data_IF_599732257307
#
_entry.id   IF_599732257307
#
_cell.length_a   1.000
_cell.length_b   1.000
_cell.length_c   1.000
_cell.angle_alpha   90.00
_cell.angle_beta   90.00
_cell.angle_gamma   90.00
#
_symmetry.space_group_name_H-M   'P 1'
#
loop_
_entity.id
_entity.type
_entity.pdbx_description
1 polymer ?
#
# COMPACT_ATOMS: atom_id res chain seq x y z
N UNK A 1 -77.99 29.42 9.05
CA UNK A 1 -76.49 29.90 8.48
C UNK A 1 -75.83 28.97 9.74
N UNK A 2 -74.89 27.97 9.44
CA UNK A 2 -73.57 27.55 9.90
C UNK A 2 -73.09 26.63 8.72
N UNK A 3 -72.06 26.74 7.90
CA UNK A 3 -71.62 26.09 6.82
C UNK A 3 -70.61 24.67 7.40
N UNK A 4 -71.34 23.94 7.31
CA UNK A 4 -70.34 22.74 7.62
C UNK A 4 -68.99 21.92 6.70
N UNK A 5 -68.13 22.60 6.68
CA UNK A 5 -66.85 22.27 5.99
C UNK A 5 -66.81 20.80 6.27
N UNK A 6 -66.79 19.48 5.24
CA UNK A 6 -66.58 18.79 5.13
C UNK A 6 -65.24 18.45 4.79
N UNK A 7 -64.53 18.29 5.56
CA UNK A 7 -63.04 17.82 5.50
C UNK A 7 -63.28 16.54 5.04
N UNK A 8 -62.43 16.30 3.46
CA UNK A 8 -62.24 15.47 2.51
C UNK A 8 -61.00 14.71 2.97
N UNK A 9 -61.18 13.47 3.91
CA UNK A 9 -59.80 13.46 4.26
C UNK A 9 -59.22 11.94 3.38
N UNK A 10 -58.30 12.40 2.11
CA UNK A 10 -57.98 11.71 1.50
C UNK A 10 -56.68 10.26 1.93
N UNK A 11 -57.36 9.28 2.37
CA UNK A 11 -56.75 7.96 3.13
C UNK A 11 -55.79 8.11 1.60
N UNK A 12 -54.49 8.31 1.30
CA UNK A 12 -53.95 8.23 0.20
C UNK A 12 -53.13 6.49 1.20
N UNK A 13 -54.06 5.82 0.33
CA UNK A 13 -53.41 4.31 0.48
C UNK A 13 -52.00 4.07 -0.21
N UNK A 14 -50.88 4.04 0.52
CA UNK A 14 -49.47 3.72 -0.27
C UNK A 14 -49.48 2.37 -0.52
N UNK A 15 -50.05 1.91 -1.44
CA UNK A 15 -49.91 0.73 -1.82
C UNK A 15 -48.23 0.52 -1.98
N UNK A 16 -48.08 -0.06 -0.84
CA UNK A 16 -46.28 -0.41 -0.57
C UNK A 16 -46.22 -1.82 -1.71
N UNK A 17 -46.08 -1.51 -2.94
CA UNK A 17 -45.94 -2.62 -4.44
C UNK A 17 -44.22 -3.31 -3.33
N UNK A 18 -44.15 -4.20 -2.28
CA UNK A 18 -42.98 -4.82 -2.03
C UNK A 18 -42.94 -5.28 -3.79
N UNK A 19 -42.00 -4.82 -4.52
CA UNK A 19 -41.37 -5.49 -5.88
C UNK A 19 -40.14 -6.38 -5.07
N UNK A 20 -41.13 -7.77 -4.21
CA UNK A 20 -39.73 -8.74 -3.83
C UNK A 20 -39.45 -8.65 -5.65
N UNK A 21 -38.22 -8.24 -6.25
CA UNK A 21 -36.86 -8.50 -6.88
C UNK A 21 -36.39 -10.01 -6.41
N UNK A 22 -37.39 -10.78 -7.32
CA UNK A 22 -36.81 -12.28 -7.43
C UNK A 22 -35.32 -11.61 -8.19
N UNK A 23 -34.71 -11.58 -7.42
CA UNK A 23 -32.67 -12.15 -7.74
C UNK A 23 -32.75 -13.10 -8.35
N UNK A 24 -33.00 -13.44 -9.68
CA UNK A 24 -32.84 -14.23 -10.28
C UNK A 24 -31.25 -14.60 -10.01
N UNK A 25 -30.82 -15.63 -8.91
CA UNK A 25 -30.11 -15.88 -8.53
C UNK A 25 -28.65 -16.19 -9.95
N UNK A 26 -28.53 -15.22 -10.25
CA UNK A 26 -27.31 -15.34 -11.22
C UNK A 26 -26.20 -15.94 -9.90
N UNK A 27 -25.41 -16.71 -10.55
CA UNK A 27 -24.42 -17.20 -10.31
C UNK A 27 -23.10 -15.87 -9.96
N UNK A 28 -23.02 -15.57 -8.77
CA UNK A 28 -21.97 -14.57 -8.26
C UNK A 28 -20.65 -14.69 -9.05
N UNK A 29 -19.93 -13.61 -9.52
CA UNK A 29 -18.69 -13.94 -10.27
C UNK A 29 -17.73 -13.46 -9.35
N UNK A 30 -16.33 -13.77 -9.89
CA UNK A 30 -15.19 -13.54 -9.02
C UNK A 30 -15.12 -11.49 -8.75
N UNK A 31 -15.53 -11.12 -9.56
CA UNK A 31 -15.88 -9.55 -9.71
C UNK A 31 -16.35 -8.66 -9.11
N UNK A 32 -17.54 -9.21 -8.86
CA UNK A 32 -18.98 -9.06 -8.12
C UNK A 32 -18.25 -8.18 -6.93
N UNK A 33 -18.05 -7.30 -6.32
CA UNK A 33 -17.49 -6.46 -5.02
C UNK A 33 -16.37 -6.50 -4.86
N UNK A 34 -15.66 -6.87 -5.94
CA UNK A 34 -13.82 -6.73 -5.87
C UNK A 34 -13.42 -5.08 -5.98
N UNK A 35 -12.37 -4.80 -5.30
CA UNK A 35 -12.20 -4.02 -5.29
C UNK A 35 -10.99 -4.27 -6.73
N UNK A 36 -10.70 -3.51 -7.45
CA UNK A 36 -9.72 -4.02 -8.77
C UNK A 36 -8.81 -2.51 -9.40
N UNK A 37 -7.77 -3.01 -9.45
CA UNK A 37 -7.05 -2.21 -10.70
C UNK A 37 -6.51 -3.03 -11.96
N UNK A 38 -6.89 -1.85 -13.11
CA UNK A 38 -6.84 -1.84 -14.36
C UNK A 38 -5.54 -1.64 -15.33
N UNK A 39 -5.19 -0.68 -14.39
CA UNK A 39 -4.11 0.56 -15.22
C UNK A 39 -2.58 -0.55 -14.84
N UNK A 40 -2.11 -1.43 -14.41
CA UNK A 40 -1.05 -2.19 -14.40
C UNK A 40 -1.84 -3.77 -15.09
N UNK A 41 -1.21 -4.23 -16.26
CA UNK A 41 -2.15 -5.90 -16.07
C UNK A 41 -0.82 -6.64 -16.20
N UNK A 42 0.32 -6.27 -15.31
CA UNK A 42 1.50 -7.05 -14.99
C UNK A 42 1.39 -7.71 -13.37
N UNK A 43 0.35 -6.29 -12.80
CA UNK A 43 0.15 -6.58 -11.22
C UNK A 43 -1.38 -7.79 -11.48
N UNK A 44 -1.38 -8.17 -9.88
CA UNK A 44 -2.69 -8.89 -9.73
C UNK A 44 -3.76 -7.91 -10.11
N UNK A 45 -5.03 -8.42 -10.66
CA UNK A 45 -5.95 -7.46 -10.94
C UNK A 45 -6.90 -7.08 -9.62
N UNK A 46 -7.10 -8.19 -8.34
CA UNK A 46 -7.46 -7.88 -7.54
C UNK A 46 -6.79 -6.98 -6.26
N UNK A 47 -7.25 -5.51 -5.54
CA UNK A 47 -6.60 -4.89 -4.90
C UNK A 47 -5.92 -5.86 -3.58
N UNK A 48 -4.98 -5.78 -2.88
CA UNK A 48 -4.91 -6.35 -1.41
C UNK A 48 -5.59 -5.71 -0.63
N UNK A 49 -6.72 -6.34 0.68
CA UNK A 49 -7.27 -5.77 1.61
C UNK A 49 -6.07 -4.77 2.56
N UNK A 50 -6.72 -3.77 3.06
CA UNK A 50 -5.69 -2.08 3.61
C UNK A 50 -5.39 -3.48 4.72
N UNK A 51 -6.27 -3.94 5.71
CA UNK A 51 -5.96 -4.43 6.99
C UNK A 51 -5.67 -5.82 6.78
N UNK A 52 -5.29 -7.35 5.79
CA UNK A 52 -4.88 -7.79 5.44
C UNK A 52 -4.00 -8.64 5.97
N UNK A 53 -3.73 -9.94 6.30
CA UNK A 53 -3.27 -10.99 7.01
C UNK A 53 -1.73 -10.84 5.77
N UNK A 54 -0.67 -10.51 5.61
CA UNK A 54 0.41 -10.63 5.07
C UNK A 54 1.17 -12.23 5.04
N UNK A 55 1.82 -12.78 4.01
CA UNK A 55 2.21 -14.27 3.92
C UNK A 55 2.90 -14.24 3.25
N UNK A 56 4.00 -14.83 3.35
CA UNK A 56 4.90 -15.88 2.26
C UNK A 56 4.45 -17.37 1.90
N UNK A 57 4.48 -17.00 0.52
CA UNK A 57 3.92 -18.79 -0.30
C UNK A 57 5.83 -18.99 -0.58
N UNK A 58 6.83 -19.90 0.32
CA UNK A 58 7.94 -20.45 -0.44
C UNK A 58 7.88 -21.74 -1.65
N UNK A 59 8.06 -21.35 -2.91
CA UNK A 59 8.21 -22.19 -3.72
C UNK A 59 9.77 -22.59 -4.22
N UNK A 60 10.32 -23.56 -3.09
CA UNK A 60 11.43 -23.69 -3.75
C UNK A 60 12.53 -22.41 -3.13
N UNK A 61 13.45 -22.24 -3.98
CA UNK A 61 13.93 -20.52 -3.80
C UNK A 61 13.06 -19.13 -3.78
N UNK A 62 11.83 -19.35 -4.76
CA UNK A 62 11.18 -18.07 -4.97
C UNK A 62 10.17 -17.99 -3.80
N UNK A 63 9.98 -16.94 -3.53
CA UNK A 63 8.98 -16.65 -2.51
C UNK A 63 8.01 -15.23 -3.25
N UNK A 64 6.88 -15.95 -3.36
CA UNK A 64 5.64 -15.46 -3.73
C UNK A 64 4.80 -14.53 -2.31
N UNK A 65 4.83 -12.82 -2.07
CA UNK A 65 4.25 -12.39 -1.24
C UNK A 65 2.66 -12.63 -1.40
N UNK A 66 1.83 -12.65 -0.44
CA UNK A 66 0.33 -12.35 -0.70
C UNK A 66 -0.42 -11.77 0.47
N UNK A 67 -1.23 -11.33 0.54
CA UNK A 67 -2.38 -10.82 1.47
C UNK A 67 -3.70 -11.26 1.51
N UNK A 68 -3.97 -12.49 2.63
CA UNK A 68 -5.10 -13.06 3.11
C UNK A 68 -6.17 -12.13 3.97
N UNK A 69 -7.26 -12.08 3.07
CA UNK A 69 -8.07 -11.77 3.56
C UNK A 69 -8.94 -12.23 4.83
N UNK A 70 -10.04 -11.34 5.30
CA UNK A 70 -10.66 -11.90 6.78
C UNK A 70 -12.06 -12.65 6.79
N UNK A 71 -12.12 -13.24 5.72
CA UNK A 71 -12.70 -14.21 5.60
C UNK A 71 -13.01 -15.07 6.33
N UNK A 72 -13.89 -16.18 6.66
CA UNK A 72 -13.99 -17.52 8.03
C UNK A 72 -12.81 -18.62 6.74
N UNK A 73 -12.79 -18.65 6.23
CA UNK A 73 -12.15 -19.64 5.22
C UNK A 73 -10.48 -19.11 5.73
N UNK A 74 -10.29 -17.45 4.69
CA UNK A 74 -8.66 -16.91 5.08
C UNK A 74 -8.14 -16.99 6.96
N UNK A 75 -9.22 -16.85 7.42
CA UNK A 75 -9.20 -16.93 9.33
C UNK A 75 -9.04 -18.52 9.59
N UNK A 76 -9.47 -19.44 8.98
CA UNK A 76 -9.02 -20.78 9.59
C UNK A 76 -7.55 -21.10 8.69
N UNK A 77 -6.99 -20.71 7.68
CA UNK A 77 -6.24 -20.95 7.05
C UNK A 77 -5.09 -20.37 8.16
N UNK A 78 -5.33 -19.16 8.42
CA UNK A 78 -4.53 -18.39 9.14
C UNK A 78 -4.08 -19.19 10.81
N UNK A 79 -5.10 -19.67 10.91
CA UNK A 79 -5.05 -20.45 12.49
C UNK A 79 -4.08 -21.50 12.72
N UNK A 80 -3.87 -21.90 11.17
CA UNK A 80 -2.89 -23.42 10.64
C UNK A 80 -1.13 -22.71 10.55
N UNK A 81 -1.21 -21.74 10.59
CA UNK A 81 0.10 -20.79 9.59
C UNK A 81 1.44 -21.23 10.53
N UNK A 82 2.81 -21.59 10.40
CA UNK A 82 3.16 -22.17 9.46
C UNK A 82 2.30 -23.32 8.61
N UNK A 83 1.81 -23.43 7.66
CA UNK A 83 1.28 -24.55 6.78
C UNK A 83 2.34 -24.91 5.90
N UNK A 84 2.50 -26.11 5.43
CA UNK A 84 3.04 -26.81 3.98
C UNK A 84 2.15 -27.46 3.40
N UNK A 85 2.09 -26.71 2.14
CA UNK A 85 0.80 -27.86 1.10
C UNK A 85 1.82 -27.66 0.01
N UNK A 86 1.11 -29.15 -0.49
CA UNK A 86 1.70 -29.53 -1.90
C UNK A 86 0.82 -29.09 -3.19
N UNK A 87 1.32 -28.70 -3.89
CA UNK A 87 0.90 -27.40 -5.02
C UNK A 87 1.65 -27.92 -6.12
N UNK A 88 1.01 -28.09 -7.27
CA UNK A 88 1.47 -28.63 -8.83
C UNK A 88 0.35 -27.08 -9.71
N UNK A 89 1.84 -26.95 -10.68
CA UNK A 89 1.10 -25.95 -11.93
C UNK A 89 0.53 -26.67 -12.90
N UNK A 90 -0.75 -26.53 -13.39
CA UNK A 90 -1.79 -26.31 -14.07
C UNK A 90 -1.21 -25.49 -15.45
N UNK A 91 -2.47 -24.97 -16.38
CA UNK A 91 -2.29 -23.94 -17.05
C UNK A 91 -2.59 -22.59 -16.95
N UNK A 92 -3.07 -22.12 -15.95
CA UNK A 92 -3.39 -20.83 -15.62
C UNK A 92 -3.49 -21.04 -13.74
N UNK A 93 -2.99 -21.38 -13.02
CA UNK A 93 -3.50 -21.69 -11.67
C UNK A 93 -2.19 -22.62 -11.20
N UNK A 94 -1.58 -22.59 -9.58
CA UNK A 94 -0.82 -23.34 -9.07
C UNK A 94 -2.04 -23.82 -7.80
N UNK A 95 -2.78 -25.37 -7.67
CA UNK A 95 -3.33 -26.02 -6.90
C UNK A 95 -2.72 -27.20 -6.20
N UNK A 96 -3.69 -27.26 -5.10
CA UNK A 96 -3.03 -28.53 -4.41
C UNK A 96 -4.39 -28.75 -3.35
N UNK A 97 -4.68 -30.42 -3.07
CA UNK A 97 -5.67 -30.50 -2.00
C UNK A 97 -5.22 -30.58 -0.72
N UNK A 98 -5.95 -29.54 0.20
CA UNK A 98 -5.96 -29.00 1.47
C UNK A 98 -6.97 -29.37 2.12
N UNK A 99 -6.44 -29.82 3.75
CA UNK A 99 -7.68 -29.89 4.54
C UNK A 99 -8.98 -29.23 4.28
N UNK A 100 -10.00 -29.75 4.47
CA UNK A 100 -11.31 -28.97 5.05
C UNK A 100 -10.98 -27.83 5.76
N UNK A 101 -11.71 -26.46 4.90
CA UNK A 101 -11.83 -25.59 5.62
C UNK A 101 -13.38 -24.81 5.53
N UNK A 102 -13.62 -24.02 6.99
CA UNK A 102 -15.10 -23.86 6.89
C UNK A 102 -15.24 -22.69 5.94
N UNK A 103 -16.31 -22.33 5.16
CA UNK A 103 -16.94 -20.90 3.90
C UNK A 103 -18.07 -20.70 4.26
N UNK A 104 -18.52 -19.47 3.46
CA UNK A 104 -19.87 -18.93 3.70
C UNK A 104 -20.01 -19.27 2.48
N UNK A 105 -21.12 -19.77 2.25
CA UNK A 105 -22.23 -19.85 1.06
C UNK A 105 -22.17 -19.01 -0.11
N UNK A 106 -22.46 -17.71 1.42
CA UNK A 106 -22.85 -16.48 0.28
C UNK A 106 -21.65 -15.69 -0.16
N UNK A 107 -20.05 -16.19 -0.12
CA UNK A 107 -19.32 -15.92 -0.44
C UNK A 107 -19.17 -16.45 -1.73
N UNK A 108 -18.98 -18.12 -2.26
CA UNK A 108 -18.79 -18.65 -3.16
C UNK A 108 -19.36 -17.67 -4.97
N UNK A 109 -18.50 -17.86 -5.23
CA UNK A 109 -17.82 -17.30 -6.87
C UNK A 109 -18.13 -18.52 -7.43
N UNK A 110 -17.78 -17.96 -9.03
CA UNK A 110 -17.47 -18.24 -10.28
C UNK A 110 -16.26 -17.79 -11.01
N UNK A 111 -15.39 -18.19 -10.93
CA UNK A 111 -14.16 -17.57 -12.12
C UNK A 111 -13.31 -16.88 -10.63
N UNK A 112 -12.21 -16.51 -11.08
CA UNK A 112 -11.42 -15.62 -10.55
C UNK A 112 -10.71 -14.44 -11.53
N UNK A 113 -9.96 -13.34 -10.77
CA UNK A 113 -9.05 -12.75 -11.12
C UNK A 113 -8.01 -13.15 -10.86
N UNK A 114 -6.94 -12.09 -12.17
CA UNK A 114 -5.45 -12.73 -12.06
C UNK A 114 -4.98 -12.53 -10.45
N UNK A 115 -3.97 -12.96 -9.98
CA UNK A 115 -3.26 -13.09 -8.39
C UNK A 115 -4.23 -13.61 -7.95
N UNK A 116 -5.30 -14.03 -7.69
CA UNK A 116 -6.24 -14.69 -6.43
C UNK A 116 -5.83 -15.86 -6.03
N UNK A 117 -5.67 -16.09 -4.62
CA UNK A 117 -5.70 -17.04 -4.29
C UNK A 117 -7.12 -17.28 -3.30
N UNK A 118 -7.46 -18.22 -3.50
CA UNK A 118 -8.94 -19.53 -3.44
C UNK A 118 -8.96 -20.57 -2.93
N UNK A 119 -9.90 -20.57 -2.03
CA UNK A 119 -10.45 -22.56 -1.92
C UNK A 119 -11.63 -22.52 -2.46
N UNK A 120 -11.33 -24.15 -3.17
CA UNK A 120 -12.51 -24.06 -4.21
C UNK A 120 -13.02 -24.91 -3.63
N UNK A 121 -14.87 -24.87 -3.53
CA UNK A 121 -15.53 -25.59 -2.32
C UNK A 121 -16.23 -26.43 -2.73
N UNK A 122 -16.24 -27.15 -3.99
CA UNK A 122 -16.81 -28.55 -4.55
C UNK A 122 -15.90 -29.58 -4.45
N UNK A 123 -14.02 -29.22 -4.02
CA UNK A 123 -13.60 -29.98 -3.61
C UNK A 123 -12.19 -28.93 -2.89
N UNK A 124 -11.89 -29.78 -1.38
CA UNK A 124 -11.03 -28.55 -0.78
C UNK A 124 -9.52 -28.46 -1.67
N UNK A 125 -9.31 -27.85 -2.65
CA UNK A 125 -8.40 -27.05 -3.58
C UNK A 125 -7.89 -25.76 -2.74
N UNK A 126 -6.79 -25.44 -2.04
CA UNK A 126 -6.08 -24.33 -2.08
C UNK A 126 -5.71 -23.92 -3.53
N UNK A 127 -5.64 -22.65 -4.24
CA UNK A 127 -5.50 -22.28 -5.70
C UNK A 127 -5.21 -20.92 -5.58
N UNK A 128 -3.99 -20.92 -6.26
CA UNK A 128 -3.46 -19.23 -6.83
C UNK A 128 -3.84 -19.34 -8.07
N UNK A 129 -4.40 -18.24 -8.67
CA UNK A 129 -5.10 -18.15 -10.12
C UNK A 129 -4.22 -17.02 -10.88
N UNK A 130 -3.29 -16.85 -11.68
CA UNK A 130 -2.57 -16.17 -12.40
C UNK A 130 -2.79 -15.62 -13.96
N UNK A 131 -3.64 -16.72 -14.57
CA UNK A 131 -4.02 -16.15 -16.08
C UNK A 131 -5.50 -16.62 -16.51
N UNK A 132 -5.74 -16.16 -17.40
CA UNK A 132 -7.44 -16.67 -18.18
C UNK A 132 -8.50 -15.99 -17.28
N UNK A 133 -8.21 -14.69 -16.26
CA UNK A 133 -9.61 -14.19 -15.76
C UNK A 133 -10.79 -14.16 -16.47
N UNK A 134 -10.58 -13.52 -17.87
CA UNK A 134 -11.66 -13.22 -19.03
C UNK A 134 -12.51 -14.18 -19.06
N UNK A 135 -11.90 -16.01 -18.90
CA UNK A 135 -12.39 -16.57 -19.59
C UNK A 135 -13.18 -17.41 -18.28
N UNK A 136 -12.60 -16.88 -16.94
CA UNK A 136 -12.76 -18.33 -15.86
C UNK A 136 -14.47 -18.17 -15.83
N UNK A 137 -15.01 -17.37 -15.90
CA UNK A 137 -16.15 -17.40 -15.26
C UNK A 137 -17.63 -18.77 -15.41
N UNK A 138 -16.94 -19.65 -16.20
CA UNK A 138 -17.56 -21.17 -16.52
C UNK A 138 -17.27 -22.01 -15.65
N UNK A 139 -15.64 -21.83 -14.55
CA UNK A 139 -15.16 -22.93 -13.90
C UNK A 139 -15.52 -22.76 -12.24
N UNK A 140 -16.04 -23.71 -11.67
CA UNK A 140 -16.16 -23.53 -10.56
C UNK A 140 -16.84 -22.96 -9.31
N UNK A 141 -16.53 -23.69 -8.40
CA UNK A 141 -17.28 -22.89 -7.21
C UNK A 141 -16.46 -22.80 -6.25
N UNK A 142 -16.22 -21.23 -5.62
CA UNK A 142 -14.73 -21.41 -4.96
C UNK A 142 -15.21 -19.74 -3.87
N UNK A 143 -13.99 -19.67 -3.31
CA UNK A 143 -14.01 -18.45 -2.08
C UNK A 143 -12.75 -17.86 -2.29
N UNK A 144 -12.92 -16.26 -2.45
CA UNK A 144 -11.22 -15.59 -2.55
C UNK A 144 -11.25 -15.70 -1.13
N UNK A 145 -9.77 -15.83 -0.59
CA UNK A 145 -9.23 -15.92 1.04
C UNK A 145 -7.97 -15.01 0.57
N UNK A 146 -7.65 -14.69 -0.72
CA UNK A 146 -6.57 -13.65 -0.51
C UNK A 146 -6.39 -13.44 -2.18
N UNK A 147 -5.07 -12.09 -2.15
CA UNK A 147 -4.56 -12.44 -3.41
C UNK A 147 -2.86 -11.99 -2.97
N UNK A 148 -2.22 -12.71 -4.16
CA UNK A 148 -0.87 -12.46 -4.38
C UNK A 148 -0.32 -11.42 -4.60
N UNK A 149 0.88 -10.46 -4.21
CA UNK A 149 1.29 -9.03 -3.98
C UNK A 149 2.44 -8.71 -5.28
N UNK A 150 3.00 -9.12 -5.87
CA UNK A 150 4.13 -9.54 -6.63
C UNK A 150 3.44 -9.40 -8.17
N UNK A 151 4.00 -9.09 -9.15
CA UNK A 151 4.38 -9.39 -10.72
C UNK A 151 3.16 -11.14 -11.07
N UNK A 152 2.53 -10.63 -11.35
CA UNK A 152 1.91 -12.06 -12.06
C UNK A 152 3.28 -12.76 -12.53
N UNK A 153 3.98 -12.61 -13.26
CA UNK A 153 5.20 -12.91 -14.22
C UNK A 153 5.97 -13.92 -13.19
N UNK A 154 6.19 -13.66 -12.16
CA UNK A 154 6.92 -14.12 -11.33
C UNK A 154 6.57 -16.16 -10.35
N UNK A 155 5.26 -15.66 -10.15
CA UNK A 155 4.09 -16.87 -10.51
C UNK A 155 4.31 -17.53 -11.50
N UNK A 156 4.25 -17.05 -12.58
CA UNK A 156 3.57 -17.58 -14.47
C UNK A 156 4.81 -18.18 -14.86
N UNK A 157 6.17 -17.74 -13.98
CA UNK A 157 7.82 -18.49 -14.11
C UNK A 157 7.79 -19.76 -13.84
N UNK A 158 6.70 -20.17 -12.45
CA UNK A 158 7.44 -21.55 -11.86
C UNK A 158 6.96 -22.39 -12.70
N UNK A 159 7.20 -23.90 -12.66
CA UNK A 159 7.02 -24.97 -13.18
C UNK A 159 7.10 -26.41 -12.58
N UNK A 160 5.93 -26.85 -12.61
CA UNK A 160 6.45 -28.40 -11.69
C UNK A 160 5.49 -28.56 -10.24
N UNK A 161 6.13 -29.26 -9.49
CA UNK A 161 5.22 -28.96 -8.07
C UNK A 161 6.32 -28.76 -7.23
N UNK A 162 5.44 -28.63 -6.29
CA UNK A 162 6.46 -27.20 -5.03
C UNK A 162 5.94 -28.33 -3.45
N UNK A 163 6.39 -28.65 -2.50
CA UNK A 163 5.95 -28.34 -1.26
C UNK A 163 6.06 -27.13 -0.82
N UNK A 164 4.90 -26.05 -1.11
CA UNK A 164 5.03 -24.75 -0.58
C UNK A 164 4.64 -24.33 0.74
N UNK A 165 5.51 -23.90 1.48
CA UNK A 165 5.77 -23.36 2.90
C UNK A 165 4.92 -22.13 2.76
N UNK A 166 3.70 -21.81 3.41
CA UNK A 166 2.80 -20.44 3.87
C UNK A 166 3.21 -20.28 4.77
N UNK A 167 3.63 -19.02 5.05
CA UNK A 167 3.93 -18.44 6.85
C UNK A 167 3.50 -17.01 6.68
N UNK A 168 3.39 -16.55 8.01
CA UNK A 168 3.28 -15.43 8.47
C UNK A 168 4.14 -14.33 7.37
N UNK A 169 4.05 -13.22 6.41
CA UNK A 169 5.41 -12.13 6.68
C UNK A 169 5.11 -11.33 7.79
N UNK A 170 6.27 -11.94 8.79
CA UNK A 170 6.73 -11.07 10.20
C UNK A 170 7.94 -10.49 9.59
N UNK A 171 7.98 -9.62 8.63
CA UNK A 171 9.01 -8.23 8.56
C UNK A 171 8.15 -7.43 8.32
N UNK A 172 9.33 -6.92 9.35
CA UNK A 172 8.31 -5.58 9.43
C UNK A 172 8.69 -4.44 8.07
N UNK A 173 7.43 -4.11 8.27
CA UNK A 173 7.68 -3.00 6.89
C UNK A 173 8.20 -2.11 7.48
N UNK A 174 9.46 -2.04 7.06
CA UNK A 174 10.30 -0.76 7.32
C UNK A 174 9.78 0.56 6.10
N UNK A 175 8.79 0.99 6.71
CA UNK A 175 8.68 2.29 5.69
C UNK A 175 9.71 3.29 5.47
N UNK A 176 9.94 3.57 3.73
CA UNK A 176 10.59 3.78 3.57
C UNK A 176 11.28 5.03 3.76
N UNK A 177 12.43 4.57 4.12
CA UNK A 177 13.23 5.59 4.98
C UNK A 177 13.76 6.75 4.00
N UNK A 178 13.75 8.21 3.86
CA UNK A 178 14.25 9.34 3.76
C UNK A 178 15.68 9.54 3.59
N UNK A 179 16.99 8.89 3.34
CA UNK A 179 18.41 8.88 3.57
C UNK A 179 18.88 10.21 3.01
N UNK A 180 19.70 11.01 3.77
CA UNK A 180 20.62 12.25 3.73
C UNK A 180 21.79 12.30 3.42
N UNK A 181 22.56 12.88 2.42
CA UNK A 181 24.34 13.04 2.43
C UNK A 181 24.61 14.69 1.95
N UNK A 182 25.22 14.98 3.19
CA UNK A 182 25.86 16.19 2.69
C UNK A 182 27.50 15.77 1.62
N UNK A 183 27.94 16.54 0.66
CA UNK A 183 29.01 16.34 0.41
C UNK A 183 29.36 15.07 0.30
N UNK A 184 28.43 14.21 -0.19
CA UNK A 184 28.94 12.42 -0.12
C UNK A 184 29.09 11.89 1.26
N UNK A 185 28.88 12.71 2.80
CA UNK A 185 28.75 12.09 3.70
C UNK A 185 27.31 11.87 4.26
N UNK A 186 27.09 10.32 4.63
CA UNK A 186 25.90 10.75 5.31
C UNK A 186 25.44 10.90 6.60
N UNK A 187 23.89 11.47 6.70
CA UNK A 187 24.02 11.90 8.06
C UNK A 187 22.15 11.29 8.37
N UNK A 188 22.09 11.15 9.45
CA UNK A 188 20.68 10.48 10.53
C UNK A 188 19.92 11.71 10.45
N UNK A 189 18.40 12.01 9.67
CA UNK A 189 17.62 13.11 10.05
C UNK A 189 16.71 12.04 10.84
N UNK A 190 16.33 13.19 11.92
CA UNK A 190 14.63 12.93 12.43
C UNK A 190 14.03 13.92 11.80
N UNK A 191 13.20 13.51 10.49
CA UNK A 191 12.14 13.86 10.23
C UNK A 191 10.81 14.42 10.41
N UNK A 192 10.46 15.56 10.16
CA UNK A 192 8.57 15.77 11.04
C UNK A 192 7.53 15.15 9.95
N UNK A 193 6.83 15.02 10.79
CA UNK A 193 5.75 14.25 9.88
C UNK A 193 4.48 15.30 9.61
N UNK A 194 4.98 15.55 7.94
CA UNK A 194 3.80 16.69 7.72
C UNK A 194 4.21 17.03 5.85
N UNK A 195 3.01 17.13 5.66
CA UNK A 195 3.16 17.31 4.14
C UNK A 195 4.46 17.90 3.42
N UNK A 196 5.47 18.72 3.91
CA UNK A 196 5.95 19.04 3.15
C UNK A 196 7.11 17.63 3.14
N UNK A 197 7.39 17.03 4.32
CA UNK A 197 8.24 16.12 3.87
C UNK A 197 7.93 15.02 3.01
N UNK A 198 6.35 14.77 3.35
CA UNK A 198 5.70 13.66 2.40
C UNK A 198 6.02 14.15 0.82
N UNK A 199 5.72 15.21 0.75
CA UNK A 199 6.26 15.59 -0.66
C UNK A 199 7.58 15.69 -1.44
N UNK A 200 8.36 16.24 -0.71
CA UNK A 200 9.92 16.12 -0.54
C UNK A 200 10.52 14.41 -0.44
N UNK A 201 9.90 13.25 0.12
CA UNK A 201 9.69 12.32 -0.02
C UNK A 201 9.27 11.72 -1.51
N UNK A 202 8.52 11.76 -1.54
CA UNK A 202 8.19 11.50 -3.22
C UNK A 202 8.94 11.57 -4.06
N UNK A 203 9.83 13.51 -4.08
CA UNK A 203 10.35 13.97 -4.79
C UNK A 203 12.17 12.76 -4.89
N UNK A 204 12.51 12.22 -3.46
CA UNK A 204 13.58 12.04 -3.39
C UNK A 204 13.53 10.70 -3.72
N UNK A 205 12.07 9.79 -4.06
CA UNK A 205 12.05 8.02 -4.71
C UNK A 205 12.87 8.04 -5.86
N UNK A 206 13.09 8.93 -6.70
CA UNK A 206 14.19 9.06 -8.13
C UNK A 206 15.27 9.44 -7.79
N UNK A 207 15.77 10.16 -6.13
CA UNK A 207 17.09 10.43 -6.30
C UNK A 207 17.08 12.14 -6.30
N UNK A 208 17.02 12.52 -5.21
CA UNK A 208 17.47 14.54 -5.57
C UNK A 208 18.48 14.60 -5.20
N UNK A 209 19.07 15.93 -6.15
CA UNK A 209 20.14 16.60 -5.95
C UNK A 209 19.82 17.85 -5.53
N UNK A 210 20.47 18.55 -4.66
CA UNK A 210 20.19 20.03 -4.45
C UNK A 210 21.41 20.59 -4.26
N UNK A 211 22.20 21.73 -4.76
CA UNK A 211 22.95 22.54 -4.97
C UNK A 211 22.57 23.35 -4.32
N UNK A 212 23.56 23.46 -3.26
CA UNK A 212 23.67 24.16 -1.97
C UNK A 212 24.49 25.66 -1.99
N UNK A 213 24.08 26.41 -1.65
CA UNK A 213 25.08 28.32 -1.41
C UNK A 213 25.03 28.41 -0.09
N UNK A 214 26.22 28.93 1.03
CA UNK A 214 26.47 29.22 2.17
C UNK A 214 25.54 30.85 1.99
N UNK A 215 25.21 31.04 2.98
CA UNK A 215 23.90 32.18 3.43
C UNK A 215 24.51 32.95 4.98
N UNK A 216 24.56 33.97 4.87
CA UNK A 216 24.70 34.57 5.98
C UNK A 216 26.07 34.63 6.99
N UNK A 217 26.52 33.11 6.82
CA UNK A 217 27.81 32.46 7.63
C UNK A 217 26.91 31.40 8.85
N UNK A 218 25.72 30.95 8.70
CA UNK A 218 25.25 29.80 9.41
C UNK A 218 24.00 29.29 8.42
N UNK A 219 24.07 29.06 7.84
CA UNK A 219 23.12 28.25 7.14
C UNK A 219 23.96 27.89 5.33
N UNK A 220 23.25 26.90 4.92
CA UNK A 220 22.97 26.15 3.40
C UNK A 220 21.80 26.26 2.92
N UNK A 221 21.47 27.21 1.57
CA UNK A 221 20.25 27.07 0.96
C UNK A 221 20.38 26.61 -0.25
N UNK A 222 19.53 25.59 -0.60
CA UNK A 222 19.49 25.02 -2.09
C UNK A 222 17.63 24.88 -2.47
N UNK A 223 18.00 25.67 -3.62
CA UNK A 223 16.34 25.42 -4.62
C UNK A 223 16.01 23.53 -4.94
N UNK A 224 15.02 23.02 -4.40
CA UNK A 224 14.73 21.91 -4.57
C UNK A 224 13.92 21.68 -5.84
N UNK A 225 14.01 22.81 -6.59
CA UNK A 225 13.21 22.74 -8.25
C UNK A 225 11.89 22.44 -8.41
N UNK A 226 11.25 22.59 -7.21
CA UNK A 226 9.73 22.92 -7.68
C UNK A 226 9.27 23.45 -6.04
N UNK A 227 7.66 23.81 -6.01
CA UNK A 227 7.03 24.13 -4.70
C UNK A 227 6.72 23.01 -4.04
N UNK A 228 6.71 23.48 -2.72
CA UNK A 228 6.41 21.81 -1.76
C UNK A 228 5.14 22.76 -1.04
N UNK A 229 4.49 21.63 -0.80
CA UNK A 229 3.19 21.94 0.13
C UNK A 229 3.85 23.20 1.80
N UNK A 230 3.48 24.11 2.27
CA UNK A 230 4.23 24.58 3.60
C UNK A 230 3.23 25.56 4.72
N UNK A 231 4.11 25.25 5.46
CA UNK A 231 2.66 26.16 6.87
C UNK A 231 4.14 26.86 7.58
N UNK A 232 4.39 27.89 7.02
CA UNK A 232 5.39 28.61 7.69
C UNK A 232 5.09 29.20 8.91
N UNK A 233 5.45 28.86 9.77
CA UNK A 233 5.56 29.32 11.43
C UNK A 233 7.23 30.12 11.75
N UNK A 234 7.12 30.95 12.45
CA UNK A 234 8.17 31.37 13.26
C UNK A 234 8.68 30.85 14.26
N UNK A 235 9.98 30.61 13.34
CA UNK A 235 10.91 29.42 14.01
C UNK A 235 12.43 30.14 14.71
N UNK A 236 12.45 29.50 15.55
CA UNK A 236 13.61 29.78 16.32
C UNK A 236 14.42 28.62 15.68
N UNK A 237 15.86 28.44 15.17
CA UNK A 237 16.96 27.77 14.32
C UNK A 237 18.39 27.14 15.02
N UNK A 238 18.54 26.31 14.73
CA UNK A 238 20.17 26.22 15.53
C UNK A 238 20.55 24.86 14.72
N UNK A 239 22.11 24.77 14.79
CA UNK A 239 22.72 23.69 13.87
C UNK A 239 22.43 22.58 14.19
N UNK A 240 22.22 21.95 12.83
CA UNK A 240 21.27 20.41 12.42
C UNK A 240 19.51 20.53 12.03
N UNK A 241 19.32 21.79 12.33
CA UNK A 241 17.89 22.08 11.72
C UNK A 241 17.82 22.47 9.94
N UNK A 242 16.88 21.54 9.85
CA UNK A 242 16.59 21.51 8.66
C UNK A 242 15.27 21.76 7.98
N UNK A 243 14.74 23.33 7.35
CA UNK A 243 13.70 23.35 6.62
C UNK A 243 13.47 24.05 5.49
N UNK A 244 11.90 24.42 4.96
CA UNK A 244 11.58 24.34 3.88
C UNK A 244 11.52 26.09 4.26
N UNK A 245 12.30 26.70 2.98
CA UNK A 245 11.76 28.40 3.00
C UNK A 245 11.59 28.79 1.44
N UNK A 246 10.03 29.74 1.58
CA UNK A 246 9.77 30.20 0.66
C UNK A 246 8.96 29.08 -0.48
N UNK A 247 8.61 27.92 -0.01
CA UNK A 247 8.26 26.63 -0.13
C UNK A 247 8.97 25.72 -1.21
N UNK A 248 9.96 26.76 -1.68
CA UNK A 248 10.96 25.90 -2.55
C UNK A 248 12.55 25.78 -2.59
N UNK A 249 13.03 26.20 -1.16
CA UNK A 249 14.47 26.30 -0.88
C UNK A 249 14.33 25.37 0.47
N UNK A 250 15.11 24.39 0.35
CA UNK A 250 15.94 23.26 1.38
C UNK A 250 16.85 24.08 2.17
N UNK A 251 16.89 24.79 3.61
CA UNK A 251 17.63 25.35 4.52
C UNK A 251 18.24 24.08 5.55
N UNK A 252 19.67 24.03 5.47
CA UNK A 252 20.41 23.97 6.68
C UNK A 252 21.08 24.35 7.51
N UNK A 253 20.81 24.57 8.65
CA UNK A 253 21.75 25.12 9.33
C UNK A 253 22.69 24.53 10.01
N UNK A 254 24.02 25.64 10.11
CA UNK A 254 25.00 25.25 10.94
C UNK A 254 25.55 26.46 12.18
N UNK A 255 24.77 26.78 12.35
CA UNK A 255 24.63 28.13 12.90
C UNK A 255 22.94 28.35 13.81
N UNK A 256 22.80 29.66 13.86
CA UNK A 256 21.11 30.29 14.52
C UNK A 256 20.35 31.16 13.90
N UNK A 257 19.18 31.30 13.27
CA UNK A 257 18.76 32.36 12.89
C UNK A 257 17.25 32.04 13.27
N UNK A 258 16.17 33.34 13.23
CA UNK A 258 14.57 33.06 13.74
C UNK A 258 14.01 33.97 12.10
N UNK A 259 13.31 33.05 11.98
CA UNK A 259 12.74 33.17 10.67
C UNK A 259 10.66 32.60 10.56
N UNK A 260 10.11 32.98 9.56
CA UNK A 260 9.42 31.84 9.22
C UNK A 260 9.74 30.79 8.31
N UNK A 261 9.45 29.88 8.78
CA UNK A 261 9.91 28.29 7.84
C UNK A 261 8.55 27.29 8.18
N UNK A 262 8.74 26.34 7.49
CA UNK A 262 8.27 25.36 7.28
C UNK A 262 9.61 23.96 7.89
N UNK A 263 9.48 23.78 9.38
CA UNK A 263 10.29 22.83 9.73
C UNK A 263 10.14 21.38 9.09
N UNK A 264 11.33 20.79 8.39
CA UNK A 264 11.17 19.81 7.70
C UNK A 264 12.11 17.92 8.59
N UNK A 265 12.64 18.86 9.41
CA UNK A 265 13.40 17.73 10.29
C UNK A 265 15.09 18.46 11.46
N UNK A 266 15.82 17.50 11.65
CA UNK A 266 16.61 17.75 12.34
C UNK A 266 17.97 16.58 12.32
N UNK A 267 19.15 16.84 12.15
CA UNK A 267 20.37 16.02 11.63
C UNK A 267 20.85 15.60 13.34
N UNK A 268 20.87 14.39 13.75
CA UNK A 268 20.42 13.65 15.27
C UNK A 268 21.90 13.03 15.26
N UNK A 269 22.75 12.65 14.39
CA UNK A 269 24.39 11.94 15.01
C UNK A 269 25.29 13.03 14.27
N UNK A 270 25.33 14.42 14.44
CA UNK A 270 26.23 15.44 14.34
C UNK A 270 25.97 16.67 15.24
N UNK A 271 27.48 17.11 16.02
CA UNK A 271 27.61 17.94 16.76
C UNK A 271 27.85 19.26 16.16
N UNK A 272 26.85 20.56 16.79
CA UNK A 272 27.58 21.70 16.30
C UNK A 272 28.74 21.99 15.48
N UNK A 273 29.90 21.35 15.50
CA UNK A 273 31.48 20.85 15.41
C UNK A 273 31.37 20.70 14.20
N UNK A 274 31.07 19.39 14.23
CA UNK A 274 30.50 18.92 12.71
C UNK A 274 29.91 19.04 11.57
N UNK A 275 28.69 19.41 12.17
CA UNK A 275 28.15 20.36 11.06
C UNK A 275 28.27 21.80 11.07
N UNK A 276 29.37 22.28 11.58
CA UNK A 276 30.26 23.37 11.10
C UNK A 276 31.52 23.21 9.92
N UNK A 277 31.78 22.02 10.06
CA UNK A 277 33.00 21.55 9.76
C UNK A 277 32.37 20.90 8.19
N UNK A 278 31.02 20.26 8.06
CA UNK A 278 30.74 19.89 6.91
C UNK A 278 29.54 20.94 5.61
N UNK A 279 29.46 22.12 6.69
CA UNK A 279 28.76 22.89 6.18
C UNK A 279 29.60 24.93 5.72
N UNK A 280 30.60 24.80 6.00
CA UNK A 280 31.22 26.35 6.19
C UNK A 280 32.38 26.65 5.32
N UNK A 281 32.79 25.47 4.62
CA UNK A 281 34.25 25.59 4.19
C UNK A 281 33.54 25.91 2.60
N UNK A 282 32.42 26.36 1.93
CA UNK A 282 31.58 26.57 0.59
C UNK A 282 31.01 25.76 0.49
N UNK A 283 30.47 26.14 -0.76
CA UNK A 283 28.97 25.35 -1.19
C UNK A 283 29.00 23.85 -1.25
N UNK A 284 27.99 23.06 -0.83
CA UNK A 284 27.90 21.47 -1.24
C UNK A 284 26.93 21.20 -1.43
N UNK A 285 26.45 20.17 -1.83
CA UNK A 285 25.62 19.18 -2.16
C UNK A 285 24.83 18.50 -1.18
N UNK A 286 23.62 18.28 -1.32
CA UNK A 286 22.58 17.85 -0.73
C UNK A 286 22.20 16.69 -1.56
N UNK A 287 22.19 15.39 -1.37
CA UNK A 287 21.37 13.90 -2.09
C UNK A 287 20.45 13.46 -1.25
N UNK A 288 19.45 13.33 -1.18
CA UNK A 288 18.20 12.67 -0.69
C UNK A 288 18.08 11.72 -1.47
N UNK A 289 17.70 10.23 -1.07
CA UNK A 289 17.13 8.81 -1.62
C UNK A 289 16.16 8.08 0.22
N UNK A 290 15.77 7.35 -1.07
CA UNK A 290 14.19 6.80 -0.01
C UNK A 290 14.50 5.36 -0.06
N UNK A 291 15.12 4.28 0.45
CA UNK A 291 15.34 2.87 0.97
C UNK A 291 14.46 2.34 1.80
#
# INVERSE_FOLDING_TARGET
MKRTMKILMAILMMLSLCLTASAETGKRVAKDGAQMQTEDPTMPTRLPPENGTKILLHFGDMVIPGVLNDSETAQALIAKLPYTQHMSRYSHDFCGVTEDLPYNEEEEHYGWLNGDIDYATDAPYFTILFEDQDASEIYGSQVNIGVITCPLADIAALNGSYDVLIELDEREETEPVMQMKIGGTPVTVAWEENESVDALKELAAGGLTIQMSMYGGFEQVGSIGQRLPSSDVQTSTSSGDIVLYSSNQLVVFYGQNSWAYTRLGYITDKTPEEMRELLSHGDVTITLTVE
#
